data_IF_658598396529
#
_entry.id   IF_658598396529
#
_cell.length_a   1.000
_cell.length_b   1.000
_cell.length_c   1.000
_cell.angle_alpha   90.00
_cell.angle_beta   90.00
_cell.angle_gamma   90.00
#
_symmetry.space_group_name_H-M   'P 1'
#
loop_
_entity.id
_entity.type
_entity.pdbx_description
1 polymer ?
#
# COMPACT_ATOMS: atom_id res chain seq x y z
N UNK A 1 -11.86 -4.86 -23.36
CA UNK A 1 -11.50 -5.93 -22.64
C UNK A 1 -12.97 -6.84 -22.97
N UNK A 2 -12.76 -8.01 -22.72
CA UNK A 2 -13.83 -8.74 -22.77
C UNK A 2 -14.30 -9.21 -21.46
N UNK A 3 -15.12 -9.36 -21.14
CA UNK A 3 -16.45 -9.38 -20.04
C UNK A 3 -15.78 -10.34 -18.91
N UNK A 4 -15.26 -11.18 -19.07
CA UNK A 4 -14.56 -12.19 -18.23
C UNK A 4 -13.39 -11.95 -17.70
N UNK A 5 -12.30 -11.54 -18.50
CA UNK A 5 -11.21 -11.12 -18.07
C UNK A 5 -11.14 -9.77 -16.99
N UNK A 6 -12.12 -8.74 -17.20
CA UNK A 6 -12.33 -7.93 -16.40
C UNK A 6 -12.31 -7.94 -15.17
N UNK A 7 -13.86 -8.82 -14.65
CA UNK A 7 -14.03 -10.17 -13.80
C UNK A 7 -13.15 -10.17 -13.09
N UNK A 8 -12.24 -11.25 -13.61
CA UNK A 8 -10.89 -11.97 -12.93
C UNK A 8 -10.10 -10.89 -12.62
N UNK A 9 -9.73 -9.58 -13.28
CA UNK A 9 -9.27 -8.61 -12.75
C UNK A 9 -9.60 -7.58 -11.58
N UNK A 10 -11.07 -7.62 -11.50
CA UNK A 10 -11.52 -6.61 -10.25
C UNK A 10 -12.14 -7.73 -9.18
N UNK A 11 -11.83 -9.01 -9.16
CA UNK A 11 -11.94 -10.20 -8.50
C UNK A 11 -10.36 -10.34 -7.32
N UNK A 12 -9.18 -10.50 -8.81
CA UNK A 12 -8.18 -10.36 -7.85
C UNK A 12 -7.44 -8.91 -7.80
N UNK A 13 -7.99 -7.88 -7.58
CA UNK A 13 -8.26 -6.47 -6.69
C UNK A 13 -8.76 -6.23 -5.46
N UNK A 14 -10.31 -6.59 -5.62
CA UNK A 14 -10.72 -7.35 -4.40
C UNK A 14 -10.01 -7.74 -3.24
N UNK A 15 -9.27 -8.94 -3.47
CA UNK A 15 -8.74 -9.70 -3.23
C UNK A 15 -7.78 -9.25 -2.36
N UNK A 16 -6.78 -8.71 -3.42
CA UNK A 16 -5.43 -7.76 -2.88
C UNK A 16 -6.35 -6.70 -1.86
N UNK A 17 -7.22 -6.12 -1.68
CA UNK A 17 -7.61 -4.84 -0.78
C UNK A 17 -8.07 -5.66 0.34
N UNK A 18 -8.31 -6.60 0.21
CA UNK A 18 -8.88 -7.29 1.44
C UNK A 18 -7.41 -8.01 2.54
N UNK A 19 -6.52 -8.76 1.42
CA UNK A 19 -5.35 -8.58 2.33
C UNK A 19 -4.73 -7.63 2.57
N UNK A 20 -4.88 -6.32 2.35
CA UNK A 20 -4.40 -5.29 2.90
C UNK A 20 -4.80 -4.51 3.73
N UNK A 21 -6.37 -5.20 4.26
CA UNK A 21 -7.06 -4.81 5.33
C UNK A 21 -6.87 -5.26 6.37
N UNK A 22 -6.40 -7.00 6.82
CA UNK A 22 -6.06 -8.30 7.27
C UNK A 22 -4.68 -7.50 7.51
N UNK A 23 -3.70 -7.03 6.58
CA UNK A 23 -2.10 -6.52 7.24
C UNK A 23 -2.09 -5.64 8.11
N UNK A 24 -3.29 -4.70 7.29
CA UNK A 24 -3.16 -3.38 8.71
C UNK A 24 -4.35 -3.45 10.22
N UNK A 25 -4.71 -4.52 10.12
CA UNK A 25 -5.34 -4.83 11.46
C UNK A 25 -4.58 -5.70 12.16
N UNK A 26 -3.76 -6.85 11.01
CA UNK A 26 -2.76 -7.59 12.19
C UNK A 26 -1.41 -6.78 13.10
N UNK A 27 -0.97 -5.57 11.98
CA UNK A 27 0.45 -4.75 12.16
C UNK A 27 -0.38 -3.98 13.37
N UNK A 28 -1.45 -3.73 13.77
CA UNK A 28 -1.86 -2.48 15.09
C UNK A 28 -2.35 -3.30 15.80
N UNK A 29 -2.69 -4.81 15.61
CA UNK A 29 -2.66 -5.50 17.16
C UNK A 29 -1.45 -5.65 17.64
N UNK A 30 -0.61 -5.84 16.53
CA UNK A 30 1.00 -6.39 17.00
C UNK A 30 1.66 -5.10 17.90
N UNK A 31 1.50 -4.17 16.94
CA UNK A 31 2.14 -2.89 17.45
C UNK A 31 1.32 -2.77 19.15
N UNK A 32 -0.07 -2.77 19.21
CA UNK A 32 -0.62 -2.51 20.63
C UNK A 32 0.28 -3.59 21.37
N UNK A 33 1.05 -4.59 21.71
CA UNK A 33 1.54 -5.39 22.47
C UNK A 33 2.97 -4.92 23.08
N UNK A 34 3.22 -3.82 22.46
CA UNK A 34 4.89 -3.23 23.06
C UNK A 34 5.62 -2.21 22.26
N UNK A 35 6.67 -1.97 22.06
CA UNK A 35 8.07 -0.95 21.41
C UNK A 35 8.52 -2.24 21.12
N UNK A 36 8.62 -2.77 21.16
CA UNK A 36 9.07 -4.54 20.95
C UNK A 36 9.08 -4.95 19.99
N UNK A 37 7.58 -5.40 19.86
CA UNK A 37 6.99 -5.69 19.03
C UNK A 37 6.66 -4.99 17.75
N UNK A 38 6.40 -3.64 18.34
CA UNK A 38 6.37 -3.04 17.27
C UNK A 38 7.51 -2.51 15.91
N UNK A 39 9.13 -3.05 16.65
CA UNK A 39 10.32 -2.68 16.46
C UNK A 39 10.24 -4.13 15.20
N UNK A 40 9.76 -5.28 15.61
CA UNK A 40 9.69 -6.75 14.97
C UNK A 40 8.93 -6.84 13.81
N UNK A 41 7.36 -5.96 13.72
CA UNK A 41 6.65 -5.85 12.96
C UNK A 41 6.78 -4.92 11.68
N UNK A 42 7.45 -3.94 12.13
CA UNK A 42 7.94 -2.66 10.94
C UNK A 42 9.43 -3.81 10.30
N UNK A 43 10.34 -4.37 10.72
CA UNK A 43 11.21 -5.44 10.08
C UNK A 43 10.58 -6.22 9.11
N UNK A 44 9.37 -6.79 9.96
CA UNK A 44 8.36 -8.00 8.92
C UNK A 44 8.09 -7.05 7.84
N UNK A 45 7.65 -6.08 8.15
CA UNK A 45 6.52 -5.29 7.13
C UNK A 45 7.53 -4.83 5.61
N UNK A 46 8.82 -4.66 6.05
CA UNK A 46 9.92 -4.10 4.96
C UNK A 46 10.16 -5.39 3.89
N UNK A 47 10.41 -6.37 5.02
CA UNK A 47 11.15 -7.63 4.47
C UNK A 47 10.01 -8.11 3.61
N UNK A 48 8.70 -8.27 3.95
CA UNK A 48 7.55 -8.56 3.03
C UNK A 48 7.42 -7.80 1.84
N UNK A 49 7.60 -6.37 1.94
CA UNK A 49 7.26 -5.30 0.39
C UNK A 49 8.45 -6.00 -0.08
N UNK A 50 9.17 -5.72 0.02
CA UNK A 50 11.15 -6.08 -0.21
C UNK A 50 10.71 -7.08 -1.29
N UNK A 51 9.86 -7.88 -0.92
CA UNK A 51 9.90 -9.36 -1.65
C UNK A 51 9.34 -8.96 -2.69
N UNK A 52 8.17 -8.41 -2.28
CA UNK A 52 7.24 -7.97 -3.02
C UNK A 52 7.16 -7.34 -4.32
N UNK A 53 8.03 -6.22 -4.13
CA UNK A 53 9.13 -5.87 -4.72
C UNK A 53 10.41 -6.46 -5.59
N UNK A 54 10.67 -7.44 -5.40
CA UNK A 54 11.74 -8.17 -6.36
C UNK A 54 10.50 -8.81 -7.61
N UNK A 55 9.49 -9.76 -6.99
CA UNK A 55 8.82 -10.39 -7.20
C UNK A 55 7.91 -9.61 -8.41
N UNK A 56 7.38 -8.08 -8.37
CA UNK A 56 6.52 -7.34 -9.18
C UNK A 56 8.25 -7.17 -10.37
N UNK A 57 9.28 -6.92 -10.12
CA UNK A 57 9.82 -6.44 -11.10
C UNK A 57 10.48 -7.45 -11.81
N UNK A 58 10.29 -8.98 -11.67
CA UNK A 58 10.32 -10.20 -12.34
C UNK A 58 9.37 -9.98 -13.34
N UNK A 59 7.76 -9.74 -12.81
CA UNK A 59 6.80 -9.83 -13.82
C UNK A 59 6.83 -8.61 -14.28
N UNK A 60 7.32 -7.44 -14.62
CA UNK A 60 7.65 -6.55 -15.70
C UNK A 60 8.03 -6.69 -16.75
N UNK A 61 7.81 -7.17 -18.22
CA UNK A 61 8.29 -7.69 -19.43
C UNK A 61 8.45 -6.22 -19.90
N UNK A 62 9.19 -6.07 -21.19
CA UNK A 62 9.75 -4.28 -21.34
C UNK A 62 8.85 -4.12 -22.57
N UNK A 63 9.62 -2.66 -22.68
CA UNK A 63 10.04 -1.94 -24.16
C UNK A 63 11.27 -0.93 -22.87
N UNK A 64 12.40 -1.14 -23.77
CA UNK A 64 13.60 -0.99 -23.07
C UNK A 64 13.74 0.18 -22.25
N UNK A 65 13.11 1.52 -22.24
CA UNK A 65 13.65 2.57 -21.63
C UNK A 65 12.97 3.10 -20.58
N UNK A 66 11.44 2.92 -20.61
CA UNK A 66 10.53 3.17 -20.00
C UNK A 66 10.04 2.08 -18.27
N UNK A 67 10.68 0.71 -19.21
CA UNK A 67 11.19 -0.29 -18.31
C UNK A 67 12.06 -0.20 -17.31
N UNK A 68 13.13 0.22 -17.51
CA UNK A 68 14.33 0.41 -17.03
C UNK A 68 14.04 1.35 -15.89
N UNK A 69 14.28 2.56 -16.28
CA UNK A 69 13.55 4.07 -15.42
C UNK A 69 12.66 3.19 -13.69
N UNK A 70 11.72 2.61 -14.31
CA UNK A 70 10.94 2.15 -13.53
C UNK A 70 11.51 1.07 -13.28
N UNK A 71 12.15 -0.18 -13.24
CA UNK A 71 13.38 -1.32 -12.47
C UNK A 71 14.32 -0.43 -11.55
N UNK A 72 14.74 0.52 -11.88
CA UNK A 72 15.74 1.68 -11.07
C UNK A 72 14.72 1.98 -10.19
N UNK A 73 14.23 2.85 -10.23
CA UNK A 73 12.83 3.21 -8.95
C UNK A 73 12.43 2.42 -8.11
N UNK A 74 12.80 0.89 -8.58
CA UNK A 74 12.38 -0.26 -6.92
C UNK A 74 13.13 -0.67 -6.73
N UNK A 75 14.65 -0.36 -7.57
CA UNK A 75 16.05 -0.65 -6.55
C UNK A 75 16.19 -0.15 -5.69
N UNK A 76 16.25 1.46 -6.46
CA UNK A 76 16.11 2.10 -5.22
C UNK A 76 15.48 2.41 -4.20
N UNK A 77 13.94 2.09 -4.24
CA UNK A 77 13.23 2.04 -2.98
C UNK A 77 13.43 0.37 -2.32
N UNK A 78 14.07 -0.65 -2.57
CA UNK A 78 14.51 -1.77 -2.19
C UNK A 78 15.90 -1.77 -1.24
N UNK A 79 16.69 -0.96 -1.70
CA UNK A 79 17.46 -0.19 -1.30
C UNK A 79 17.72 0.25 -0.08
N UNK A 80 16.08 1.75 -0.29
CA UNK A 80 15.98 1.98 0.83
C UNK A 80 15.27 1.60 2.38
N UNK A 81 14.64 0.25 1.80
CA UNK A 81 14.34 -0.88 2.67
C UNK A 81 15.07 -1.54 3.14
N UNK A 82 16.60 -2.02 2.96
CA UNK A 82 17.22 -2.47 3.63
C UNK A 82 18.03 -1.55 4.66
N UNK A 83 17.75 -0.04 4.23
CA UNK A 83 18.83 0.96 5.23
C UNK A 83 18.68 0.76 6.49
N UNK A 84 19.43 0.95 7.28
CA UNK A 84 18.17 1.56 8.72
C UNK A 84 17.71 0.12 9.60
N UNK A 85 17.97 0.44 10.76
CA UNK A 85 16.86 -0.21 11.82
C UNK A 85 16.16 0.98 12.70
N UNK A 86 15.12 0.72 12.77
CA UNK A 86 14.17 1.78 13.66
C UNK A 86 14.63 1.12 15.37
N UNK A 87 15.60 1.24 15.51
CA UNK A 87 16.34 2.02 17.15
C UNK A 87 14.68 2.55 17.69
N UNK A 88 15.31 3.91 18.10
CA UNK A 88 14.26 4.84 18.07
C UNK A 88 13.13 5.00 17.58
N UNK A 89 12.73 6.36 17.90
CA UNK A 89 11.29 6.91 16.99
C UNK A 89 11.95 7.82 16.32
N UNK A 90 12.87 8.22 16.24
CA UNK A 90 13.90 9.33 15.34
C UNK A 90 14.05 8.72 14.47
N UNK A 91 15.09 7.25 14.51
CA UNK A 91 15.92 7.03 13.26
C UNK A 91 14.37 6.71 12.59
N UNK A 92 13.04 6.14 13.12
CA UNK A 92 12.29 5.05 12.39
C UNK A 92 12.11 6.50 11.59
N UNK A 93 10.92 7.88 11.98
CA UNK A 93 11.29 9.28 11.24
C UNK A 93 11.34 9.45 10.11
N UNK A 94 13.06 9.62 10.36
CA UNK A 94 14.01 9.85 9.79
C UNK A 94 14.12 8.81 8.04
N UNK A 95 13.74 7.30 8.49
CA UNK A 95 13.73 6.77 7.66
C UNK A 95 12.57 6.46 6.92
N UNK A 96 11.00 6.29 7.87
CA UNK A 96 10.08 6.72 7.19
C UNK A 96 10.15 7.93 5.96
N UNK A 97 10.42 8.96 5.89
CA UNK A 97 10.52 10.67 5.46
C UNK A 97 11.46 9.72 4.17
N UNK A 98 12.57 9.04 3.66
CA UNK A 98 13.04 8.33 2.77
C UNK A 98 12.31 7.66 1.97
N UNK A 99 11.55 6.78 2.57
CA UNK A 99 10.60 5.74 2.14
C UNK A 99 9.52 6.18 1.69
N UNK A 100 8.64 7.52 2.16
CA UNK A 100 7.58 8.35 1.63
C UNK A 100 8.04 8.65 0.07
N UNK A 101 8.87 9.11 0.20
CA UNK A 101 10.03 9.99 -1.08
C UNK A 101 10.06 8.69 -2.35
N UNK A 102 10.90 8.20 -2.15
CA UNK A 102 10.68 6.71 -3.07
C UNK A 102 9.56 5.95 -3.40
N UNK A 103 8.99 6.14 -2.38
CA UNK A 103 7.37 5.51 -2.48
C UNK A 103 6.79 6.53 -3.69
N UNK A 104 6.41 7.74 -3.20
CA UNK A 104 6.07 8.59 -4.19
C UNK A 104 6.06 8.95 -5.18
N UNK A 105 8.43 8.72 -5.73
CA UNK A 105 8.40 8.54 -7.12
C UNK A 105 7.86 7.71 -7.79
N UNK A 106 8.24 6.38 -7.17
CA UNK A 106 7.81 5.11 -8.27
C UNK A 106 5.88 4.98 -8.17
N UNK A 107 5.08 5.72 -7.01
CA UNK A 107 4.17 5.79 -7.61
C UNK A 107 4.09 6.59 -8.99
N UNK A 108 4.43 7.81 -8.85
CA UNK A 108 4.19 8.66 -9.80
C UNK A 108 4.70 8.32 -11.47
N UNK A 109 5.93 7.34 -11.48
CA UNK A 109 6.42 6.64 -12.75
C UNK A 109 5.11 5.93 -13.05
N UNK A 110 4.72 5.24 -12.26
CA UNK A 110 3.65 4.10 -12.41
C UNK A 110 2.14 4.77 -13.22
N UNK A 111 2.08 5.95 -12.51
CA UNK A 111 0.88 6.59 -12.69
C UNK A 111 0.88 6.83 -14.12
N UNK A 112 2.03 7.86 -14.78
CA UNK A 112 2.21 8.32 -15.99
C UNK A 112 2.77 7.44 -17.09
N UNK A 113 2.49 5.93 -16.85
CA UNK A 113 3.17 5.18 -17.76
C UNK A 113 1.83 4.25 -17.95
N UNK A 114 1.18 4.40 -19.40
CA UNK A 114 0.10 3.75 -19.49
C UNK A 114 -0.11 2.84 -20.46
N UNK A 115 1.42 1.85 -20.59
CA UNK A 115 1.36 0.61 -20.71
C UNK A 115 1.01 -0.58 -20.02
N UNK A 116 1.22 -0.55 -18.69
CA UNK A 116 1.09 -0.80 -17.31
C UNK A 116 -0.11 -1.01 -16.41
N UNK A 117 -1.26 -0.10 -17.03
CA UNK A 117 -2.09 -0.46 -16.46
C UNK A 117 -2.72 -1.52 -15.04
N UNK A 118 -2.36 -2.63 -15.61
CA UNK A 118 -3.04 -3.74 -15.07
C UNK A 118 -1.88 -4.30 -13.84
N UNK A 119 -0.76 -4.48 -14.43
CA UNK A 119 0.80 -4.57 -13.25
C UNK A 119 0.50 -3.67 -12.38
N UNK A 120 0.29 -2.87 -12.32
CA UNK A 120 0.19 -1.14 -11.82
C UNK A 120 -1.15 -1.37 -10.55
N UNK A 121 -2.01 -2.05 -10.40
CA UNK A 121 -3.12 -2.05 -9.77
C UNK A 121 -2.50 -2.35 -8.42
N UNK A 122 -1.86 -4.19 -8.44
CA UNK A 122 -1.38 -4.55 -7.46
C UNK A 122 -0.11 -3.62 -7.03
N UNK A 123 0.86 -3.24 -7.67
CA UNK A 123 1.86 -2.04 -7.61
C UNK A 123 1.64 -1.61 -6.33
N UNK A 124 0.11 -0.74 -6.88
CA UNK A 124 0.09 0.88 -6.27
C UNK A 124 -1.10 -0.03 -4.75
N UNK A 125 -1.98 -0.75 -5.10
CA UNK A 125 -2.06 -1.03 -3.74
C UNK A 125 -0.97 -1.79 -2.71
N UNK A 126 -0.41 -2.21 -2.93
CA UNK A 126 0.84 -2.80 -1.96
C UNK A 126 1.55 -1.48 -1.35
N UNK A 127 1.75 -0.24 -2.57
CA UNK A 127 2.57 1.06 -2.52
C UNK A 127 1.46 1.54 -1.21
N UNK A 128 0.53 2.09 -1.51
CA UNK A 128 -0.45 2.39 -0.45
C UNK A 128 -0.85 1.67 1.07
N UNK A 129 -1.06 0.42 1.11
CA UNK A 129 -0.63 -0.68 2.22
C UNK A 129 0.92 0.12 2.71
N UNK A 130 1.65 0.09 2.49
CA UNK A 130 2.72 -0.04 3.29
C UNK A 130 3.25 1.49 3.62
N UNK A 131 2.39 2.51 2.83
CA UNK A 131 2.35 4.01 3.84
C UNK A 131 1.49 4.15 4.75
N UNK A 132 0.27 3.24 4.73
CA UNK A 132 -0.80 3.27 5.89
C UNK A 132 0.53 2.30 6.75
N UNK A 133 0.81 1.39 6.80
CA UNK A 133 1.51 0.95 7.59
C UNK A 133 2.69 1.39 8.37
N UNK A 134 3.21 2.16 7.72
CA UNK A 134 4.42 3.37 8.17
C UNK A 134 3.34 4.48 9.04
N UNK A 135 2.50 5.07 8.68
CA UNK A 135 1.85 5.67 9.35
C UNK A 135 1.21 4.98 10.72
N UNK A 136 0.70 3.69 10.64
CA UNK A 136 0.55 3.26 11.99
C UNK A 136 1.38 3.01 12.88
N UNK A 137 2.72 2.30 12.49
CA UNK A 137 3.81 2.49 13.20
C UNK A 137 4.29 3.85 14.38
N UNK A 138 4.03 4.93 13.41
CA UNK A 138 4.61 5.66 13.73
C UNK A 138 3.86 6.06 15.14
N UNK A 139 2.26 5.94 15.13
CA UNK A 139 1.71 6.54 15.92
C UNK A 139 1.47 5.64 17.16
N UNK A 140 2.49 4.30 17.12
CA UNK A 140 2.60 3.47 17.91
C UNK A 140 4.29 3.20 18.97
N UNK A 141 4.99 3.94 18.15
CA UNK A 141 6.32 4.94 18.54
C UNK A 141 6.24 5.78 19.51
N UNK A 142 4.96 6.29 19.98
CA UNK A 142 4.24 7.86 20.51
C UNK A 142 3.98 7.43 21.74
N UNK A 143 4.06 7.50 23.04
CA UNK A 143 3.51 7.25 24.26
C UNK A 143 2.06 7.80 24.77
N UNK A 144 1.21 7.17 24.79
CA UNK A 144 0.12 7.34 25.50
C UNK A 144 -0.96 8.00 23.89
N UNK A 145 -0.96 7.43 22.75
CA UNK A 145 -1.53 7.44 21.76
C UNK A 145 -3.47 6.08 21.74
N UNK A 146 -4.24 7.05 23.24
CA UNK A 146 -5.34 6.34 23.08
C UNK A 146 -6.32 6.73 21.91
N UNK A 147 -6.01 7.06 20.87
CA UNK A 147 -6.51 7.93 19.65
C UNK A 147 -6.53 6.35 18.63
N UNK A 148 -5.45 5.60 18.55
CA UNK A 148 -5.55 4.35 17.95
C UNK A 148 -6.46 3.58 17.54
N UNK A 149 -7.38 3.15 18.34
CA UNK A 149 -8.20 2.11 18.62
C UNK A 149 -9.61 2.34 17.70
N UNK A 150 -10.14 3.61 18.06
CA UNK A 150 -11.24 3.83 17.58
C UNK A 150 -11.82 4.30 16.05
N UNK A 151 -10.51 5.17 16.07
CA UNK A 151 -10.01 5.67 14.69
C UNK A 151 -9.49 4.79 13.64
N UNK A 152 -9.48 3.73 14.18
CA UNK A 152 -9.18 2.12 13.43
C UNK A 152 -10.10 1.46 12.78
N UNK A 153 -10.96 1.11 13.87
CA UNK A 153 -12.11 0.50 13.28
C UNK A 153 -12.70 1.08 12.63
N UNK A 154 -13.05 2.79 12.33
CA UNK A 154 -13.81 3.69 11.93
C UNK A 154 -12.99 3.49 10.23
N UNK A 155 -11.92 3.72 10.45
CA UNK A 155 -11.07 3.38 9.13
C UNK A 155 -11.09 1.68 8.77
N UNK A 156 -11.46 0.69 9.12
CA UNK A 156 -11.45 -0.67 8.67
C UNK A 156 -12.76 -0.29 8.15
N UNK A 157 -13.79 0.25 8.99
CA UNK A 157 -15.19 0.17 8.81
C UNK A 157 -15.44 0.84 7.37
N UNK A 158 -14.90 1.83 6.68
CA UNK A 158 -14.85 2.69 5.81
C UNK A 158 -14.08 1.64 4.76
N UNK A 159 -13.33 1.64 4.85
CA UNK A 159 -11.81 0.63 3.53
C UNK A 159 -13.01 -0.90 3.18
N UNK A 160 -13.61 -1.36 4.34
CA UNK A 160 -14.52 -2.64 4.28
C UNK A 160 -15.46 -2.10 3.01
N UNK A 161 -16.38 -1.12 3.57
CA UNK A 161 -17.67 -0.88 2.96
C UNK A 161 -17.13 -0.28 1.21
N UNK A 162 -16.14 0.00 1.41
CA UNK A 162 -15.30 0.59 -0.07
C UNK A 162 -15.22 -0.85 -1.25
N UNK A 163 -14.29 -1.42 -0.53
CA UNK A 163 -14.35 -2.47 -1.38
C UNK A 163 -15.52 -3.15 -1.66
N UNK A 164 -16.86 -3.54 -0.98
CA UNK A 164 -17.82 -4.10 -1.33
C UNK A 164 -18.38 -3.27 -2.59
N UNK A 165 -18.36 -1.91 -2.38
CA UNK A 165 -18.70 -1.21 -3.03
C UNK A 165 -18.03 -1.30 -4.40
N UNK A 166 -16.65 -1.28 -4.57
CA UNK A 166 -16.04 -1.20 -5.74
C UNK A 166 -16.29 -2.59 -6.32
N UNK A 167 -16.46 -4.20 -5.30
CA UNK A 167 -16.95 -5.05 -6.14
C UNK A 167 -18.34 -5.53 -6.75
N UNK A 168 -19.37 -4.54 -6.23
CA UNK A 168 -20.72 -4.34 -6.82
C UNK A 168 -20.86 -3.80 -7.68
N UNK A 169 -19.88 -2.32 -7.83
CA UNK A 169 -19.80 -1.39 -9.65
C UNK A 169 -18.81 -2.12 -10.07
N UNK A 170 -17.94 -2.81 -10.10
CA UNK A 170 -16.86 -2.89 -11.08
C UNK A 170 -17.48 -4.67 -11.71
N UNK A 171 -18.11 -5.15 -11.12
CA UNK A 171 -18.37 -6.97 -10.76
C UNK A 171 -19.23 -6.87 -12.00
N UNK A 172 -20.31 -5.80 -12.29
CA UNK A 172 -21.13 -5.62 -13.46
C UNK A 172 -20.48 -5.59 -14.53
N UNK A 173 -21.23 -6.04 -15.64
CA UNK A 173 -21.18 -6.36 -16.95
C UNK A 173 -20.85 -4.69 -17.45
N UNK A 174 -21.03 -3.18 -17.65
CA UNK A 174 -20.81 -2.33 -17.93
C UNK A 174 -19.31 -2.16 -17.85
N UNK A 175 -19.50 -1.35 -19.69
CA UNK A 175 -17.71 -0.62 -19.83
C UNK A 175 -17.29 0.04 -18.45
N UNK A 176 -16.01 0.05 -18.03
CA UNK A 176 -15.56 1.26 -16.93
C UNK A 176 -14.27 1.45 -17.52
N UNK A 177 -13.90 3.14 -17.40
CA UNK A 177 -12.74 3.56 -17.69
C UNK A 177 -11.68 3.11 -16.17
N UNK A 178 -10.57 2.85 -16.98
CA UNK A 178 -9.31 2.35 -15.76
C UNK A 178 -9.20 3.61 -15.09
N UNK A 179 -9.33 4.93 -15.53
CA UNK A 179 -8.74 6.31 -14.92
C UNK A 179 -10.14 6.70 -13.80
N UNK A 180 -11.27 5.76 -13.93
CA UNK A 180 -12.47 5.81 -13.03
C UNK A 180 -11.70 5.17 -11.76
N UNK A 181 -11.85 3.89 -12.16
CA UNK A 181 -11.22 3.23 -11.46
C UNK A 181 -9.94 3.08 -10.38
N UNK A 182 -8.98 4.01 -11.13
CA UNK A 182 -7.42 4.40 -10.04
C UNK A 182 -7.57 5.52 -9.56
N UNK A 183 -8.49 6.44 -9.67
CA UNK A 183 -8.87 7.40 -9.17
C UNK A 183 -9.82 7.18 -8.01
N UNK A 184 -10.98 6.22 -8.05
CA UNK A 184 -11.65 5.81 -6.46
C UNK A 184 -10.71 5.29 -5.75
N UNK A 185 -9.63 4.46 -6.06
CA UNK A 185 -8.82 3.11 -5.76
C UNK A 185 -7.35 4.45 -4.65
N UNK A 186 -7.61 5.60 -4.96
CA UNK A 186 -6.45 6.32 -4.31
C UNK A 186 -6.91 7.08 -3.88
N UNK A 187 -8.55 7.57 -3.70
CA UNK A 187 -9.58 7.80 -2.21
C UNK A 187 -9.73 7.43 -1.88
N UNK A 188 -10.02 5.80 -1.85
CA UNK A 188 -9.97 5.28 -0.42
C UNK A 188 -9.01 5.09 0.49
N UNK A 189 -7.77 4.60 -0.57
CA UNK A 189 -6.75 4.49 0.46
C UNK A 189 -6.45 5.74 0.74
N UNK A 190 -6.83 7.47 0.78
CA UNK A 190 -7.06 8.60 1.02
C UNK A 190 -7.97 8.59 2.48
N UNK A 191 -8.71 8.29 2.11
CA UNK A 191 -10.01 8.23 3.46
C UNK A 191 -9.33 7.09 4.05
N UNK A 192 -9.07 6.00 3.83
CA UNK A 192 -8.45 4.87 4.90
C UNK A 192 -7.13 5.98 5.51
N UNK A 193 -6.37 6.44 4.80
CA UNK A 193 -5.40 7.16 5.57
C UNK A 193 -5.43 7.90 6.62
N UNK A 194 -6.62 8.96 5.92
CA UNK A 194 -7.05 9.89 7.23
C UNK A 194 -7.50 9.55 8.56
N UNK A 195 -8.31 8.05 7.68
CA UNK A 195 -8.17 7.94 9.45
C UNK A 195 -7.53 7.51 10.55
N UNK A 196 -6.39 7.17 10.00
CA UNK A 196 -5.04 7.08 11.05
C UNK A 196 -4.60 8.17 11.05
N UNK A 197 -4.24 9.24 10.44
CA UNK A 197 -4.10 10.57 10.56
C UNK A 197 -4.38 11.60 11.71
N UNK A 198 -3.67 12.16 12.43
CA UNK A 198 -4.30 12.86 13.96
C UNK A 198 -4.72 13.81 13.20
N UNK A 199 -5.68 14.45 13.04
CA UNK A 199 -6.34 15.76 12.77
C UNK A 199 -5.70 16.94 13.12
#
# INVERSE_FOLDING_TARGET
METAEKRKFIDSVVKALRKAAIEMEELQLQTALGKSEAKDSYETAKKRFNLFLHESKAKIKTGKEKVNDLHTKMDELRVQLNLGKAENIEAFRAQKKKLKLALHELKVKIKTNEKFKRIYAYLLIEIETFNILLEIMEDEFEPGSKWAKESFEQGKEKFNTFIEDLKAKYGKKEPTKWEHFSGELSEAFTHFKHAFSKP
#
